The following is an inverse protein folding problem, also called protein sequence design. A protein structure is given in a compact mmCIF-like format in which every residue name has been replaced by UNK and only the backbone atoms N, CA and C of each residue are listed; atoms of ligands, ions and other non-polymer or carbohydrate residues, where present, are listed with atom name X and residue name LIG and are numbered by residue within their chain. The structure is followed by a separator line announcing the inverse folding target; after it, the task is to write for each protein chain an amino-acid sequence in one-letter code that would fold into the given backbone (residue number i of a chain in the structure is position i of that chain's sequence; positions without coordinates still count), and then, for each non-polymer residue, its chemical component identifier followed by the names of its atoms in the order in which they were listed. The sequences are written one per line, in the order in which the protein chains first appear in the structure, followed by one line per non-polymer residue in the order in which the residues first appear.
data_IF_920338045906
#
_entry.id   IF_920338045906
#
_cell.length_a   1.000
_cell.length_b   1.000
_cell.length_c   1.000
_cell.angle_alpha   90.00
_cell.angle_beta   90.00
_cell.angle_gamma   90.00
#
_symmetry.space_group_name_H-M   'P 1'
#
loop_
_entity.id
_entity.type
_entity.pdbx_description
1 polymer ?
#
# COMPACT_ATOMS: atom_id res chain seq x y z
N UNK A 1 -16.62 -42.81 -7.07
CA UNK A 1 -14.92 -42.83 -6.49
C UNK A 1 -14.65 -41.61 -6.09
N UNK A 2 -14.08 -41.34 -5.15
CA UNK A 2 -12.97 -40.35 -4.94
C UNK A 2 -13.57 -39.21 -4.43
N UNK A 3 -13.36 -39.55 -3.08
CA UNK A 3 -13.20 -38.01 -2.41
C UNK A 3 -12.00 -37.66 -2.14
N UNK A 4 -11.18 -36.09 -2.48
CA UNK A 4 -9.87 -35.62 -1.61
C UNK A 4 -10.30 -33.79 -2.16
N UNK A 5 -9.62 -33.18 -1.54
CA UNK A 5 -9.58 -33.19 -0.03
C UNK A 5 -9.83 -32.00 0.81
N UNK A 6 -10.32 -31.56 1.97
CA UNK A 6 -10.54 -30.79 2.99
C UNK A 6 -8.91 -30.79 3.26
N UNK A 7 -8.12 -29.20 2.67
CA UNK A 7 -7.14 -28.43 3.42
C UNK A 7 -7.97 -27.93 4.58
N UNK A 8 -7.05 -28.30 5.73
CA UNK A 8 -7.59 -28.01 7.17
C UNK A 8 -7.22 -26.34 7.12
N UNK A 9 -7.67 -25.55 6.68
CA UNK A 9 -7.85 -24.04 6.68
C UNK A 9 -7.92 -23.40 7.97
N UNK A 10 -6.72 -23.22 8.84
CA UNK A 10 -7.35 -22.38 10.29
C UNK A 10 -8.11 -21.30 9.42
N UNK A 11 -9.01 -20.80 10.21
CA UNK A 11 -9.95 -19.80 10.21
C UNK A 11 -8.90 -18.15 9.76
N UNK A 12 -8.77 -18.09 8.77
CA UNK A 12 -7.82 -16.75 8.77
C UNK A 12 -8.81 -15.82 9.28
N UNK A 13 -8.51 -14.81 10.14
CA UNK A 13 -9.11 -14.21 10.75
C UNK A 13 -8.87 -12.37 9.16
N UNK A 14 -9.89 -12.14 9.38
CA UNK A 14 -10.10 -10.61 8.40
C UNK A 14 -9.09 -9.96 8.96
N UNK A 15 -8.03 -9.10 8.18
CA UNK A 15 -7.10 -8.29 8.69
C UNK A 15 -7.55 -7.01 7.94
N UNK A 16 -7.12 -6.00 8.51
CA UNK A 16 -6.83 -4.20 8.13
C UNK A 16 -5.43 -4.56 7.38
N UNK A 17 -5.52 -4.47 6.47
CA UNK A 17 -4.10 -3.91 5.44
C UNK A 17 -4.26 -3.09 4.77
N UNK A 18 -3.02 -2.40 5.25
CA UNK A 18 -2.57 -0.57 4.66
C UNK A 18 -1.85 -1.32 3.20
N UNK A 19 -1.63 -0.77 2.64
CA UNK A 19 -0.41 -0.88 1.39
C UNK A 19 -0.28 0.22 0.97
N UNK A 20 1.20 0.89 1.17
CA UNK A 20 1.71 2.32 0.16
C UNK A 20 2.64 1.80 -0.78
N UNK A 21 2.26 2.57 -1.85
CA UNK A 21 2.48 2.64 -3.24
C UNK A 21 2.88 4.02 -3.63
N UNK A 22 3.89 4.55 -4.29
CA UNK A 22 4.27 5.61 -4.19
C UNK A 22 3.42 6.39 -5.26
N UNK A 23 2.90 5.63 -6.58
CA UNK A 23 2.52 6.25 -7.96
C UNK A 23 1.21 5.26 -8.31
N UNK A 24 0.22 5.73 -8.44
CA UNK A 24 -0.59 4.59 -8.71
C UNK A 24 -1.04 4.85 -10.39
N UNK A 25 0.01 4.65 -10.60
CA UNK A 25 -0.67 4.89 -12.39
C UNK A 25 -0.52 3.86 -12.82
N UNK A 26 -0.31 3.59 -14.31
CA UNK A 26 -0.02 2.20 -15.42
C UNK A 26 1.61 1.89 -15.60
N UNK A 27 2.00 0.72 -14.75
CA UNK A 27 3.10 0.36 -15.00
C UNK A 27 3.02 -1.24 -14.15
N UNK A 28 4.15 -1.98 -14.34
CA UNK A 28 3.92 -3.19 -13.72
C UNK A 28 3.48 -3.30 -12.15
N UNK A 29 4.93 -2.62 -11.54
CA UNK A 29 4.48 -2.56 -10.21
C UNK A 29 3.30 -2.14 -9.48
N UNK A 30 2.94 -0.80 -10.50
CA UNK A 30 1.55 -0.50 -10.16
C UNK A 30 0.57 -1.27 -10.03
N UNK A 31 0.40 -2.52 -11.49
CA UNK A 31 -0.29 -4.14 -11.34
C UNK A 31 -0.10 -4.73 -10.30
N UNK A 32 1.17 -5.18 -9.57
CA UNK A 32 1.01 -5.74 -8.69
C UNK A 32 0.43 -5.40 -7.31
N UNK A 33 0.72 -4.32 -7.21
CA UNK A 33 0.30 -3.55 -6.14
C UNK A 33 -1.69 -3.53 -6.31
N UNK A 34 -2.31 -3.79 -7.17
CA UNK A 34 -3.61 -3.59 -7.51
C UNK A 34 -3.96 -4.84 -7.38
N UNK A 35 -3.34 -5.98 -7.95
CA UNK A 35 -3.33 -7.64 -7.66
C UNK A 35 -3.35 -7.88 -6.91
N UNK A 36 -2.46 -7.41 -5.72
CA UNK A 36 -2.34 -8.26 -4.79
C UNK A 36 -3.57 -6.99 -3.58
N UNK A 37 -3.98 -6.30 -3.82
CA UNK A 37 -5.14 -5.61 -3.00
C UNK A 37 -6.06 -6.12 -3.09
N UNK A 38 -6.33 -6.71 -4.58
CA UNK A 38 -7.51 -7.35 -4.69
C UNK A 38 -7.57 -8.17 -4.17
N UNK A 39 -6.85 -8.95 -4.19
CA UNK A 39 -6.74 -10.52 -4.37
C UNK A 39 -6.79 -11.07 -2.18
N UNK A 40 -6.46 -9.76 -2.13
CA UNK A 40 -6.23 -9.68 -0.46
C UNK A 40 -7.99 -9.43 -0.06
N UNK A 41 -8.63 -8.56 -0.78
CA UNK A 41 -10.12 -8.26 -0.54
C UNK A 41 -10.98 -9.48 -0.82
N UNK A 42 -10.72 -10.12 -1.72
CA UNK A 42 -11.23 -11.37 -2.24
C UNK A 42 -11.17 -12.56 -1.24
N UNK A 43 -9.85 -12.72 -0.21
CA UNK A 43 -10.06 -13.30 0.94
C UNK A 43 -10.86 -13.02 1.79
N UNK A 44 -11.21 -11.73 1.71
CA UNK A 44 -12.08 -10.84 3.35
C UNK A 44 -11.35 -10.55 4.22
N UNK A 45 -10.22 -9.57 3.85
CA UNK A 45 -9.50 -8.59 4.38
C UNK A 45 -10.11 -7.09 3.73
N UNK A 46 -9.93 -6.02 4.65
CA UNK A 46 -10.54 -5.04 4.58
C UNK A 46 -8.60 -4.49 4.04
N UNK A 47 -9.06 -3.96 2.88
CA UNK A 47 -7.59 -3.29 2.40
C UNK A 47 -7.48 -1.61 1.71
N UNK A 48 -6.82 -0.83 2.69
CA UNK A 48 -6.78 -0.09 2.04
C UNK A 48 -5.16 0.68 1.13
N UNK A 49 -5.19 1.30 0.00
CA UNK A 49 -3.89 1.53 -0.43
C UNK A 49 -3.79 3.33 -0.19
N UNK A 50 -2.41 3.02 0.22
CA UNK A 50 -2.29 4.81 -0.06
C UNK A 50 -0.93 4.95 -0.96
N UNK A 51 -1.44 5.98 -1.56
CA UNK A 51 -0.43 6.39 -2.81
C UNK A 51 -0.33 8.08 -2.73
N UNK A 52 0.94 8.79 -3.23
CA UNK A 52 1.07 9.77 -3.18
C UNK A 52 0.29 10.36 -4.97
N UNK A 53 -0.20 10.38 -5.63
CA UNK A 53 -0.64 10.40 -6.99
C UNK A 53 -1.58 8.71 -7.69
N UNK A 54 -2.39 9.18 -8.00
CA UNK A 54 -3.23 8.74 -8.79
C UNK A 54 -4.17 9.54 -9.76
N UNK A 55 -4.18 9.08 -10.94
CA UNK A 55 -4.75 10.05 -12.07
C UNK A 55 -5.87 9.03 -12.85
N UNK A 56 -7.34 9.23 -12.58
CA UNK A 56 -7.85 8.51 -12.87
C UNK A 56 -8.63 8.56 -14.02
N UNK A 57 -7.90 8.91 -15.13
CA UNK A 57 -7.64 9.18 -16.69
C UNK A 57 -6.44 8.19 -17.01
N UNK A 58 -5.86 7.64 -16.11
CA UNK A 58 -4.46 6.43 -16.41
C UNK A 58 -4.45 6.04 -15.41
N UNK A 59 -5.57 5.31 -15.14
CA UNK A 59 -5.50 3.92 -14.06
C UNK A 59 -6.16 3.14 -13.95
N UNK A 60 -6.08 1.78 -13.21
CA UNK A 60 -6.55 0.39 -13.18
C UNK A 60 -8.25 0.80 -13.00
N UNK A 61 -8.84 -0.13 -13.48
CA UNK A 61 -10.32 -0.03 -13.41
C UNK A 61 -10.63 -0.54 -12.31
N UNK A 62 -9.80 -1.52 -11.81
CA UNK A 62 -10.17 -1.98 -10.19
C UNK A 62 -10.03 -0.94 -9.13
N UNK A 63 -8.63 0.33 -9.60
CA UNK A 63 -9.13 1.47 -8.47
C UNK A 63 -9.60 2.60 -8.48
N UNK A 64 -10.71 2.28 -9.91
CA UNK A 64 -11.63 3.26 -9.59
C UNK A 64 -13.14 2.98 -9.03
N UNK A 65 -13.49 1.64 -9.30
CA UNK A 65 -15.06 0.78 -9.36
C UNK A 65 -14.69 0.44 -7.90
N UNK A 66 -13.60 0.54 -7.17
CA UNK A 66 -14.23 0.74 -5.71
C UNK A 66 -13.72 -0.97 -5.48
N UNK A 67 -12.99 -1.82 -6.36
CA UNK A 67 -12.94 -3.10 -5.51
C UNK A 67 -12.22 -3.00 -4.23
N UNK A 68 -11.35 -1.90 -3.86
CA UNK A 68 -10.91 -1.49 -2.63
C UNK A 68 -10.71 -0.24 -2.34
N UNK A 69 -10.46 0.33 -1.24
CA UNK A 69 -10.32 2.14 -0.94
C UNK A 69 -8.84 2.94 -1.67
N UNK A 70 -8.49 3.48 -2.26
CA UNK A 70 -8.00 4.63 -2.34
C UNK A 70 -7.31 5.57 -1.87
N UNK A 71 -6.09 6.08 -1.07
CA UNK A 71 -6.30 7.47 -0.32
C UNK A 71 -5.38 7.73 -1.16
N UNK A 72 -5.51 9.58 -1.13
CA UNK A 72 -4.25 9.79 -1.77
C UNK A 72 -3.77 10.94 -0.56
N UNK A 73 -2.76 10.87 -0.59
CA UNK A 73 -1.75 11.40 0.05
C UNK A 73 0.00 11.71 -0.01
N UNK A 74 0.06 12.77 -0.01
CA UNK A 74 1.74 13.28 -0.24
C UNK A 74 2.18 13.82 -0.90
N UNK A 75 1.10 13.90 -2.18
CA UNK A 75 1.60 14.38 -3.79
C UNK A 75 1.98 16.00 -3.89
N UNK A 76 2.23 17.15 -2.35
CA UNK A 76 2.67 18.35 -2.38
C UNK A 76 4.11 17.66 -2.32
N UNK A 77 5.18 16.60 -2.06
CA UNK A 77 6.23 16.87 -1.89
C UNK A 77 7.00 16.32 -2.89
N UNK A 78 8.14 17.79 -3.10
CA UNK A 78 8.97 17.74 -4.95
C UNK A 78 9.98 16.52 -4.58
N UNK A 79 10.01 16.08 -6.11
CA UNK A 79 10.55 14.98 -6.82
C UNK A 79 12.67 14.67 -6.62
N UNK A 80 12.37 16.46 -6.19
CA UNK A 80 14.14 17.07 -6.29
C UNK A 80 13.72 18.34 -6.10
N UNK A 81 15.12 18.70 -5.33
CA UNK A 81 15.65 20.05 -5.46
C UNK A 81 16.09 20.60 -5.90
N UNK A 82 16.17 21.36 -7.19
CA UNK A 82 17.01 22.16 -8.00
C UNK A 82 17.95 20.96 -9.23
N UNK A 83 16.52 19.32 -9.13
CA UNK A 83 17.24 18.86 -9.80
C UNK A 83 18.56 18.08 -9.43
N UNK A 84 18.93 18.43 -8.13
CA UNK A 84 19.85 17.63 -7.11
C UNK A 84 19.17 16.49 -6.42
N UNK A 85 19.90 16.12 -5.31
CA UNK A 85 19.28 14.74 -4.28
C UNK A 85 17.87 14.40 -4.69
N UNK A 86 18.00 13.72 -5.52
CA UNK A 86 16.74 12.95 -5.81
C UNK A 86 16.52 11.69 -4.54
N UNK A 87 18.00 10.80 -4.48
CA UNK A 87 17.65 9.87 -3.17
C UNK A 87 17.07 10.25 -1.89
N UNK A 88 17.64 11.79 -1.71
CA UNK A 88 17.60 12.16 -0.46
C UNK A 88 16.13 12.53 -0.50
N UNK A 89 15.36 13.01 -1.43
CA UNK A 89 13.88 14.09 -1.62
C UNK A 89 13.10 12.56 -1.55
N UNK A 90 13.35 11.69 -1.95
CA UNK A 90 12.76 9.98 -2.29
C UNK A 90 12.54 9.60 -0.63
N UNK A 91 13.91 9.19 -0.27
CA UNK A 91 13.57 8.88 1.04
C UNK A 91 12.92 9.91 1.99
N UNK A 92 13.01 11.55 1.91
CA UNK A 92 12.73 12.62 2.80
C UNK A 92 10.91 11.93 2.45
N UNK A 93 10.36 11.80 1.17
CA UNK A 93 8.71 11.32 0.59
C UNK A 93 8.82 9.99 1.98
N UNK A 94 9.70 9.02 1.53
CA UNK A 94 8.93 7.88 2.39
C UNK A 94 9.21 7.92 3.64
N UNK A 95 9.52 8.07 4.57
CA UNK A 95 9.68 8.68 5.70
C UNK A 95 8.45 9.52 5.89
N UNK A 96 8.47 10.95 5.32
CA UNK A 96 7.30 11.71 5.53
C UNK A 96 5.67 11.00 5.03
N UNK A 97 6.01 10.16 4.46
CA UNK A 97 4.24 9.13 4.18
C UNK A 97 4.58 8.07 5.24
N UNK A 98 5.70 7.33 5.67
CA UNK A 98 5.52 6.54 6.36
C UNK A 98 5.00 6.75 8.21
N UNK A 99 5.37 7.99 8.11
CA UNK A 99 5.01 8.72 9.59
C UNK A 99 3.72 8.85 9.57
N UNK A 100 3.05 9.40 8.43
CA UNK A 100 1.70 10.12 8.53
C UNK A 100 0.71 8.77 8.31
N UNK A 101 1.35 7.63 7.54
CA UNK A 101 0.59 6.31 8.12
C UNK A 101 0.24 5.44 9.01
N UNK A 102 1.78 5.67 9.73
CA UNK A 102 1.85 5.32 11.08
C UNK A 102 0.63 5.97 12.05
N UNK A 103 0.89 7.17 12.03
CA UNK A 103 0.17 8.29 13.14
C UNK A 103 -1.25 8.04 12.62
N UNK A 104 -1.18 8.15 11.40
CA UNK A 104 -3.09 7.83 10.72
C UNK A 104 -3.88 6.53 11.29
N UNK A 105 -3.04 5.18 11.20
CA UNK A 105 -3.43 4.11 11.25
C UNK A 105 -2.79 3.35 12.74
N UNK A 106 -2.25 3.77 13.28
CA UNK A 106 -1.72 3.48 14.85
C UNK A 106 -3.09 2.86 15.33
N UNK A 107 -2.88 1.24 15.46
CA UNK A 107 -4.39 0.84 16.44
C UNK A 107 -5.46 0.23 15.49
N UNK A 108 -4.79 0.57 13.77
CA UNK A 108 -5.66 0.40 13.49
C UNK A 108 -6.11 -0.52 12.05
N UNK A 109 -4.66 -0.37 12.14
CA UNK A 109 -4.32 -1.64 10.68
C UNK A 109 -3.65 -3.08 11.80
N UNK A 110 -3.67 -4.44 10.82
CA UNK A 110 -3.12 -5.39 11.45
C UNK A 110 -1.67 -5.93 10.60
N UNK A 111 -1.34 -5.55 9.12
CA UNK A 111 -0.37 -5.85 8.48
C UNK A 111 -0.30 -4.45 7.45
N UNK A 112 1.12 -3.81 7.40
CA UNK A 112 1.34 -2.80 6.08
C UNK A 112 2.26 -3.77 5.35
N UNK A 113 1.91 -3.80 4.00
CA UNK A 113 2.92 -3.79 3.08
C UNK A 113 3.47 -2.74 1.98
N UNK A 114 4.57 -2.27 2.14
CA UNK A 114 5.56 -1.11 1.72
C UNK A 114 6.05 -1.10 0.71
N UNK A 115 5.92 -1.09 -0.67
CA UNK A 115 6.49 -0.96 -1.96
C UNK A 115 7.29 0.07 -2.45
N UNK A 116 8.34 0.11 -1.67
CA UNK A 116 9.15 1.97 -1.01
C UNK A 116 10.49 1.07 -0.54
N UNK A 117 11.53 1.85 -1.10
CA UNK A 117 12.94 1.82 -0.53
C UNK A 117 12.62 1.35 1.40
N UNK A 118 13.76 -0.09 1.43
CA UNK A 118 13.88 -0.54 2.71
C UNK A 118 13.43 0.36 4.46
N UNK A 119 14.15 1.79 3.97
CA UNK A 119 14.41 2.73 4.77
C UNK A 119 12.98 3.17 5.98
N UNK A 120 11.85 2.35 4.77
CA UNK A 120 10.50 2.64 5.57
C UNK A 120 10.23 1.54 6.84
N UNK A 121 11.17 0.12 6.85
CA UNK A 121 10.58 -0.07 7.58
C UNK A 121 11.51 0.16 9.40
N UNK A 122 12.14 0.55 9.48
CA UNK A 122 13.01 0.78 10.66
C UNK A 122 11.68 1.89 11.54
N UNK A 123 11.49 2.85 10.87
CA UNK A 123 10.63 4.03 10.88
C UNK A 123 9.05 3.58 11.36
N UNK A 124 8.59 2.43 10.71
CA UNK A 124 7.01 1.71 10.73
C UNK A 124 7.22 0.75 11.85
N UNK A 125 8.70 0.30 12.22
CA UNK A 125 8.37 -0.20 13.44
C UNK A 125 8.79 0.07 14.72
N UNK A 126 9.66 1.30 14.55
CA UNK A 126 9.53 2.48 15.47
C UNK A 126 8.07 2.56 16.01
N UNK A 127 7.33 3.20 15.54
CA UNK A 127 6.20 3.76 15.53
C UNK A 127 4.70 3.23 15.77
N UNK A 128 4.46 1.94 15.00
CA UNK A 128 3.16 1.40 15.33
C UNK A 128 3.51 0.16 16.34
N UNK A 129 4.74 -0.12 16.44
CA UNK A 129 4.89 -1.26 17.62
C UNK A 129 5.38 -0.49 19.20
#
# INVERSE_FOLDING_TARGET
GARAGSGGGGRQVAMRVAIAHPDLGLGGAERLIVDAAQTLCDRGHEVVVYTARHDPARCFEETRSGAFKVVVRGGWIPRHVFGRLHALCAYARCVWLAMCLALALRGRVDAVLCDQVSAMVPVLHALLW
#
